data_IF_423050585097
#
_entry.id   IF_423050585097
#
_cell.length_a   1.000
_cell.length_b   1.000
_cell.length_c   1.000
_cell.angle_alpha   90.00
_cell.angle_beta   90.00
_cell.angle_gamma   90.00
#
_symmetry.space_group_name_H-M   'P 1'
#
loop_
_entity.id
_entity.type
_entity.pdbx_description
1 polymer ?
#
# COMPACT_ATOMS: atom_id res chain seq x y z
N UNK A 1 -11.79 -6.25 27.18
CA UNK A 1 -13.45 -6.51 25.96
C UNK A 1 -13.27 -5.94 24.62
N UNK A 2 -12.95 -4.66 24.70
CA UNK A 2 -12.75 -4.31 22.89
C UNK A 2 -11.90 -5.39 21.90
N UNK A 3 -10.84 -6.11 22.45
CA UNK A 3 -10.30 -6.70 21.59
C UNK A 3 -10.72 -8.06 21.32
N UNK A 4 -11.81 -8.53 21.83
CA UNK A 4 -12.04 -9.73 22.44
C UNK A 4 -13.14 -9.71 21.37
N UNK A 5 -13.99 -8.63 21.58
CA UNK A 5 -15.39 -8.60 20.68
C UNK A 5 -14.75 -8.42 19.05
N UNK A 6 -13.56 -7.38 18.50
CA UNK A 6 -13.54 -7.25 17.35
C UNK A 6 -12.83 -8.80 17.03
N UNK A 7 -12.06 -9.46 17.44
CA UNK A 7 -11.70 -10.58 17.38
C UNK A 7 -12.74 -11.83 16.99
N UNK A 8 -13.77 -11.55 17.68
CA UNK A 8 -14.86 -12.58 17.10
C UNK A 8 -15.66 -11.88 16.07
N UNK A 9 -15.43 -10.93 15.95
CA UNK A 9 -16.43 -10.49 14.58
C UNK A 9 -15.64 -10.42 13.40
N UNK A 10 -14.48 -10.48 13.43
CA UNK A 10 -13.88 -10.35 12.17
C UNK A 10 -12.73 -11.83 11.89
N UNK A 11 -12.43 -12.34 12.73
CA UNK A 11 -11.46 -13.99 12.69
C UNK A 11 -12.48 -14.88 12.58
N UNK A 12 -13.47 -14.53 12.15
CA UNK A 12 -14.37 -15.87 11.60
C UNK A 12 -13.77 -16.37 10.29
N UNK A 13 -13.75 -17.88 9.48
CA UNK A 13 -13.50 -18.23 8.21
C UNK A 13 -13.78 -17.82 7.35
N UNK A 14 -15.00 -17.21 7.56
CA UNK A 14 -15.37 -16.44 5.99
C UNK A 14 -14.64 -15.06 5.84
N UNK A 15 -14.19 -14.57 6.58
CA UNK A 15 -13.20 -13.21 6.67
C UNK A 15 -11.31 -13.87 5.90
N UNK A 16 -11.22 -15.19 6.32
CA UNK A 16 -9.59 -15.66 6.22
C UNK A 16 -9.25 -16.20 4.90
N UNK A 17 -7.91 -16.11 4.80
CA UNK A 17 -7.39 -16.75 3.05
C UNK A 17 -6.27 -17.80 3.67
N UNK A 18 -6.01 -18.79 3.86
CA UNK A 18 -4.90 -19.38 4.13
C UNK A 18 -4.14 -19.56 2.85
N UNK A 19 -3.06 -18.85 2.98
CA UNK A 19 -2.21 -19.57 1.66
C UNK A 19 -1.33 -20.01 2.19
N UNK A 20 -0.25 -21.16 1.33
CA UNK A 20 0.62 -22.00 1.50
C UNK A 20 1.52 -21.93 0.31
N UNK A 21 2.88 -22.44 0.60
CA UNK A 21 3.63 -22.12 -0.74
C UNK A 21 5.09 -22.51 -0.54
N UNK A 22 5.70 -23.38 -1.37
CA UNK A 22 6.79 -24.71 -0.77
C UNK A 22 6.43 -26.09 -1.24
N UNK A 23 7.55 -27.04 -1.30
CA UNK A 23 6.76 -28.63 -1.49
C UNK A 23 5.24 -29.06 -0.08
N UNK A 24 4.65 -28.64 -0.47
CA UNK A 24 3.56 -28.69 0.44
C UNK A 24 2.51 -29.48 -0.41
N UNK A 25 1.54 -30.67 -0.05
CA UNK A 25 0.39 -31.26 -0.58
C UNK A 25 -1.13 -30.48 -0.49
N UNK A 26 -1.72 -29.76 -1.35
CA UNK A 26 -3.20 -29.12 -1.37
C UNK A 26 -3.93 -29.77 -0.19
N UNK A 27 -3.76 -31.35 -0.41
CA UNK A 27 -5.16 -32.21 0.18
C UNK A 27 -4.83 -32.15 1.46
N UNK A 28 -3.55 -32.09 1.77
CA UNK A 28 -3.12 -31.99 3.14
C UNK A 28 -3.16 -30.95 4.22
N UNK A 29 -3.12 -29.74 3.51
CA UNK A 29 -2.78 -28.71 3.71
C UNK A 29 -4.39 -28.09 4.28
N UNK A 30 -5.44 -28.49 3.52
CA UNK A 30 -6.65 -28.17 3.42
C UNK A 30 -7.52 -28.91 4.65
N UNK A 31 -7.17 -30.24 4.82
CA UNK A 31 -7.47 -30.92 6.15
C UNK A 31 -6.96 -30.41 7.11
N UNK A 32 -5.62 -30.48 7.30
CA UNK A 32 -5.26 -29.98 8.38
C UNK A 32 -5.62 -28.47 8.88
N UNK A 33 -6.06 -27.20 7.68
CA UNK A 33 -6.74 -26.07 8.08
C UNK A 33 -8.51 -26.67 8.76
N UNK A 34 -8.87 -27.41 8.00
CA UNK A 34 -10.07 -27.99 8.43
C UNK A 34 -10.30 -28.02 9.84
N UNK A 35 -9.27 -29.33 10.04
CA UNK A 35 -9.16 -29.45 11.74
C UNK A 35 -8.96 -28.71 12.32
N UNK A 36 -8.09 -27.55 12.23
CA UNK A 36 -7.88 -26.74 13.07
C UNK A 36 -8.70 -25.88 13.40
N UNK A 37 -10.10 -25.35 12.31
CA UNK A 37 -11.15 -24.71 12.29
C UNK A 37 -12.41 -25.63 13.31
N UNK A 38 -12.15 -26.66 13.02
CA UNK A 38 -13.44 -27.89 13.62
C UNK A 38 -12.62 -27.32 15.18
N UNK A 39 -11.77 -27.53 15.50
CA UNK A 39 -11.23 -27.70 17.15
C UNK A 39 -11.37 -26.35 17.59
N UNK A 40 -11.71 -25.12 16.58
CA UNK A 40 -11.10 -24.41 17.53
C UNK A 40 -13.06 -23.49 17.70
N UNK A 41 -14.24 -24.56 16.91
CA UNK A 41 -15.69 -24.34 16.85
C UNK A 41 -15.69 -23.24 16.02
N UNK A 42 -14.97 -23.03 15.03
CA UNK A 42 -15.10 -22.12 13.93
C UNK A 42 -15.77 -22.43 12.66
N UNK A 43 -16.19 -23.36 12.07
CA UNK A 43 -17.36 -24.11 11.26
C UNK A 43 -18.36 -24.37 11.78
N UNK A 44 -18.94 -23.45 12.15
CA UNK A 44 -20.45 -23.35 13.09
C UNK A 44 -21.62 -23.18 12.11
N UNK A 45 -21.52 -22.38 10.97
CA UNK A 45 -22.93 -22.70 9.78
C UNK A 45 -22.14 -23.09 8.33
N UNK A 46 -22.75 -24.96 8.01
CA UNK A 46 -22.48 -25.61 7.06
C UNK A 46 -23.14 -24.78 6.12
N UNK A 47 -23.53 -23.45 5.84
CA UNK A 47 -23.37 -23.34 4.61
C UNK A 47 -22.75 -21.73 4.36
N UNK A 48 -22.02 -21.15 5.41
CA UNK A 48 -21.37 -20.39 5.06
C UNK A 48 -20.69 -20.47 4.06
N UNK A 49 -20.12 -19.08 3.03
CA UNK A 49 -19.57 -19.15 1.77
C UNK A 49 -18.15 -17.96 2.63
N UNK A 50 -17.04 -17.97 1.74
CA UNK A 50 -16.24 -16.89 2.00
C UNK A 50 -16.73 -15.27 1.42
N UNK A 51 -16.52 -14.42 2.02
CA UNK A 51 -16.88 -13.37 1.71
C UNK A 51 -16.06 -12.88 0.37
N UNK A 52 -17.14 -12.35 -0.30
CA UNK A 52 -16.81 -11.51 -1.53
C UNK A 52 -15.97 -10.43 -1.14
N UNK A 53 -14.45 -10.13 -2.04
CA UNK A 53 -13.35 -9.09 -1.71
C UNK A 53 -14.36 -7.79 -1.55
N UNK A 54 -13.58 -7.01 -0.65
CA UNK A 54 -13.83 -5.57 -0.30
C UNK A 54 -13.70 -4.87 -2.05
N UNK A 55 -14.95 -4.01 -2.09
CA UNK A 55 -14.69 -3.62 -3.04
C UNK A 55 -16.01 -2.55 -2.86
N UNK A 56 -15.48 -0.80 -3.69
CA UNK A 56 -16.38 -0.14 -3.88
C UNK A 56 -15.27 1.41 -4.90
N UNK A 57 -16.04 2.07 -4.80
CA UNK A 57 -15.60 3.80 -5.31
C UNK A 57 -15.59 4.91 -3.97
N UNK A 58 -14.46 5.14 -3.83
CA UNK A 58 -14.52 6.44 -2.56
C UNK A 58 -14.05 7.18 -3.45
N UNK A 59 -14.29 8.68 -3.67
CA UNK A 59 -13.41 9.70 -4.80
C UNK A 59 -12.84 10.45 -3.38
N UNK A 60 -11.36 10.21 -3.51
CA UNK A 60 -10.68 10.91 -2.57
C UNK A 60 -10.23 12.28 -3.50
N UNK A 61 -10.35 13.64 -2.59
CA UNK A 61 -9.84 14.95 -2.93
C UNK A 61 -8.66 15.28 -2.12
N UNK A 62 -7.53 15.67 -2.78
CA UNK A 62 -6.51 15.77 -2.43
C UNK A 62 -7.14 17.88 -1.93
N UNK A 63 -6.96 17.35 -0.20
CA UNK A 63 -6.98 19.02 0.03
C UNK A 63 -6.18 20.08 -0.45
N UNK A 64 -5.34 19.66 -1.40
CA UNK A 64 -4.83 20.95 -2.04
C UNK A 64 -3.66 21.97 -1.17
N UNK A 65 -3.13 21.33 -0.06
CA UNK A 65 -2.86 22.30 1.05
C UNK A 65 -1.34 21.60 0.92
N UNK A 66 -0.21 22.75 1.25
CA UNK A 66 1.09 22.37 1.57
C UNK A 66 1.15 22.77 3.33
N UNK A 67 1.67 21.85 4.14
CA UNK A 67 1.91 21.24 5.82
C UNK A 67 3.04 21.01 5.88
N UNK A 68 3.94 22.28 6.80
CA UNK A 68 5.17 22.07 7.31
C UNK A 68 5.25 21.63 8.60
N UNK A 69 5.55 20.92 9.06
CA UNK A 69 5.62 20.14 9.98
C UNK A 69 7.29 20.48 10.41
N UNK A 70 7.68 20.89 11.85
CA UNK A 70 8.25 21.46 12.25
C UNK A 70 9.15 20.18 13.18
N UNK A 71 10.20 19.33 12.69
CA UNK A 71 10.98 18.25 13.61
C UNK A 71 12.68 18.18 13.56
N UNK A 72 13.13 18.69 14.37
CA UNK A 72 14.41 18.36 14.69
C UNK A 72 14.90 16.94 14.36
N UNK A 73 15.35 17.32 12.54
CA UNK A 73 16.01 16.24 11.73
C UNK A 73 16.80 16.78 11.36
N UNK A 74 18.25 15.55 10.07
CA UNK A 74 19.06 15.88 9.40
C UNK A 74 18.50 16.24 7.94
N UNK A 75 17.29 15.86 7.69
CA UNK A 75 17.05 16.06 6.45
C UNK A 75 15.33 16.51 6.56
N UNK A 76 14.70 17.50 5.73
CA UNK A 76 13.83 17.70 5.40
C UNK A 76 12.91 16.91 4.50
N UNK A 77 11.97 16.49 4.31
CA UNK A 77 11.04 15.01 4.00
C UNK A 77 9.65 15.62 3.59
N UNK A 78 10.14 15.73 1.81
CA UNK A 78 9.26 16.08 1.03
C UNK A 78 8.35 15.30 0.28
N UNK A 79 6.83 15.57 0.65
CA UNK A 79 5.84 14.56 0.16
C UNK A 79 4.97 15.29 -0.57
N UNK A 80 4.80 14.95 -1.83
CA UNK A 80 3.51 15.24 -2.69
C UNK A 80 2.81 13.85 -2.64
N UNK A 81 1.54 14.08 -2.48
CA UNK A 81 0.84 13.40 -2.57
C UNK A 81 -0.33 13.14 -3.18
N UNK A 82 -1.11 12.43 -3.87
CA UNK A 82 -2.45 12.82 -4.77
C UNK A 82 -2.93 11.20 -4.98
N UNK A 83 -4.35 11.66 -5.11
CA UNK A 83 -5.66 10.68 -5.09
C UNK A 83 -5.01 9.42 -6.27
N UNK A 84 -5.10 8.07 -5.95
CA UNK A 84 -4.45 6.94 -6.67
C UNK A 84 -5.31 6.26 -7.07
N UNK A 85 -5.19 4.89 -7.61
CA UNK A 85 -6.24 4.13 -7.99
C UNK A 85 -6.11 3.10 -7.52
N UNK A 86 -8.13 2.93 -7.17
CA UNK A 86 -8.53 1.23 -6.09
C UNK A 86 -7.40 0.06 -6.94
N UNK A 87 -7.06 -0.51 -6.01
CA UNK A 87 -6.84 -2.24 -6.67
C UNK A 87 -7.94 -2.91 -7.58
N UNK A 88 -8.69 -2.78 -7.49
CA UNK A 88 -9.98 -2.66 -8.81
C UNK A 88 -9.40 -1.93 -9.95
N UNK A 89 -9.01 -1.01 -9.95
CA UNK A 89 -9.04 -0.38 -11.06
C UNK A 89 -8.23 -1.15 -12.06
N UNK A 90 -8.66 -1.09 -13.82
CA UNK A 90 -8.01 -1.78 -14.87
C UNK A 90 -6.51 -0.89 -14.93
N UNK A 91 -6.48 0.85 -14.84
CA UNK A 91 -5.30 1.03 -14.96
C UNK A 91 -4.58 1.14 -14.18
N UNK A 92 -4.49 0.41 -13.20
CA UNK A 92 -3.31 0.21 -12.32
C UNK A 92 -2.26 -0.14 -12.29
N UNK A 93 -2.03 -1.35 -13.85
CA UNK A 93 -1.12 -1.78 -15.10
C UNK A 93 -0.52 -0.24 -15.73
N UNK A 94 -1.23 0.79 -15.86
CA UNK A 94 -0.97 1.62 -16.80
C UNK A 94 -0.21 2.92 -15.67
N UNK A 95 -0.73 3.09 -14.61
CA UNK A 95 0.43 3.11 -13.00
C UNK A 95 1.08 2.85 -12.78
N UNK A 96 1.37 1.60 -12.89
CA UNK A 96 2.72 0.89 -12.35
C UNK A 96 3.53 1.35 -13.20
N UNK A 97 3.34 1.41 -15.06
CA UNK A 97 4.48 1.46 -15.70
C UNK A 97 4.68 3.34 -15.47
N UNK A 98 3.72 3.97 -15.32
CA UNK A 98 4.47 5.33 -15.09
C UNK A 98 5.05 5.57 -14.05
N UNK A 99 4.35 4.92 -12.80
CA UNK A 99 5.53 4.84 -11.54
C UNK A 99 7.20 4.63 -12.13
N UNK A 100 7.11 3.51 -12.65
CA UNK A 100 8.45 3.18 -12.93
C UNK A 100 9.19 4.01 -13.54
N UNK A 101 8.70 4.71 -14.79
CA UNK A 101 9.37 5.85 -15.19
C UNK A 101 9.60 6.70 -14.67
N UNK A 102 9.06 7.38 -13.55
CA UNK A 102 9.05 8.69 -12.86
C UNK A 102 9.58 8.38 -12.08
N UNK A 103 9.59 7.09 -10.88
CA UNK A 103 10.42 7.08 -10.27
C UNK A 103 10.81 5.94 -9.04
N UNK A 104 10.56 4.85 -10.10
CA UNK A 104 10.78 3.56 -9.67
C UNK A 104 11.99 2.87 -9.05
N UNK A 105 13.11 3.41 -10.16
CA UNK A 105 14.30 3.15 -9.47
C UNK A 105 15.36 3.69 -10.13
N UNK A 106 16.84 3.97 -10.63
CA UNK A 106 17.78 4.60 -10.85
C UNK A 106 17.37 5.14 -12.32
N UNK A 107 17.35 4.20 -13.10
CA UNK A 107 16.89 4.97 -14.47
C UNK A 107 15.67 5.84 -14.87
N UNK A 108 15.09 5.99 -13.80
CA UNK A 108 13.63 6.51 -13.42
C UNK A 108 14.25 8.37 -13.69
N UNK A 109 13.15 9.05 -13.99
CA UNK A 109 13.50 10.51 -14.45
C UNK A 109 13.95 11.00 -13.13
N UNK A 110 12.84 10.90 -11.48
CA UNK A 110 13.15 11.55 -10.83
C UNK A 110 14.20 11.53 -10.04
N UNK A 111 15.13 9.77 -10.14
CA UNK A 111 16.67 9.69 -9.63
C UNK A 111 17.71 9.85 -10.46
N UNK A 112 17.40 10.14 -12.38
CA UNK A 112 18.49 11.02 -12.99
C UNK A 112 18.50 12.48 -12.86
N UNK A 113 16.97 12.96 -12.86
CA UNK A 113 16.78 14.50 -12.70
C UNK A 113 17.64 15.33 -11.49
N UNK A 114 16.64 14.75 -9.94
CA UNK A 114 17.19 15.33 -8.53
C UNK A 114 18.58 14.47 -8.06
N UNK A 115 19.23 13.00 -8.36
CA UNK A 115 20.17 12.52 -7.39
C UNK A 115 21.24 12.77 -8.58
N UNK A 116 21.24 12.47 -9.51
CA UNK A 116 22.54 12.13 -10.75
C UNK A 116 22.43 13.31 -11.19
N UNK A 117 21.87 14.68 -11.50
CA UNK A 117 22.34 15.44 -12.46
C UNK A 117 22.80 16.44 -11.08
N UNK A 118 21.76 16.65 -10.12
CA UNK A 118 21.99 17.72 -9.44
C UNK A 118 22.34 17.56 -8.45
N UNK A 119 22.23 16.03 -7.45
CA UNK A 119 22.61 15.68 -6.22
C UNK A 119 21.72 16.52 -5.12
N UNK A 120 20.43 16.74 -5.23
CA UNK A 120 19.66 17.73 -4.65
C UNK A 120 18.90 16.66 -3.64
N UNK A 121 19.13 15.41 -3.91
CA UNK A 121 18.54 14.16 -3.09
C UNK A 121 18.99 13.04 -3.04
N UNK A 122 19.77 11.86 -1.68
CA UNK A 122 19.99 11.07 -2.09
C UNK A 122 18.46 10.15 -2.08
N UNK A 123 17.65 10.15 -1.67
CA UNK A 123 16.19 9.50 -1.65
C UNK A 123 15.67 10.15 -2.26
N UNK A 124 15.25 9.99 -3.61
CA UNK A 124 14.03 10.05 -4.00
C UNK A 124 13.31 9.47 -5.31
N UNK A 125 12.22 8.90 -5.14
CA UNK A 125 10.92 7.95 -6.12
C UNK A 125 9.82 8.07 -5.32
N UNK A 126 9.02 7.63 -6.68
CA UNK A 126 7.37 7.68 -6.49
C UNK A 126 7.23 6.32 -6.03
N UNK A 127 5.87 6.21 -5.50
CA UNK A 127 5.13 5.45 -5.15
C UNK A 127 3.28 5.42 -5.18
N UNK A 128 2.75 3.93 -5.69
CA UNK A 128 1.55 3.97 -5.38
C UNK A 128 0.74 3.25 -4.34
N UNK A 129 -0.30 2.73 -3.75
CA UNK A 129 -1.13 2.25 -3.29
C UNK A 129 -2.41 2.28 -3.60
N UNK A 130 -2.89 0.99 -3.84
CA UNK A 130 -4.31 0.79 -4.20
C UNK A 130 -4.61 -0.17 -3.17
N UNK A 131 -6.13 0.76 -2.41
CA UNK A 131 -7.00 0.36 -1.23
C UNK A 131 -8.38 0.00 -1.98
N UNK A 132 -9.11 -1.14 -1.64
CA UNK A 132 -10.26 -1.48 -1.91
C UNK A 132 -11.14 -0.50 -2.67
N UNK A 133 -11.19 0.90 -2.09
CA UNK A 133 -12.38 1.48 -3.08
C UNK A 133 -11.12 2.74 -3.25
N UNK A 134 -10.25 2.88 -2.81
CA UNK A 134 -9.58 4.27 -3.26
C UNK A 134 -7.81 3.85 -3.34
N UNK A 135 -7.00 4.93 -3.91
CA UNK A 135 -5.78 4.65 -3.72
C UNK A 135 -5.21 5.51 -3.63
N UNK A 136 -3.49 6.06 -3.43
CA UNK A 136 -2.94 7.05 -2.97
C UNK A 136 -1.66 6.86 -4.49
N UNK A 137 -1.83 7.95 -4.78
CA UNK A 137 0.34 8.34 -5.78
C UNK A 137 1.21 9.22 -5.01
N UNK A 138 1.78 8.94 -4.49
CA UNK A 138 2.34 9.89 -4.18
C UNK A 138 4.21 10.11 -4.83
N UNK A 139 5.33 11.39 -4.25
CA UNK A 139 6.62 10.99 -4.43
C UNK A 139 7.15 11.63 -3.36
N UNK A 140 7.85 10.95 -3.09
CA UNK A 140 9.07 11.29 -1.94
C UNK A 140 10.31 11.57 -1.98
N UNK A 141 10.93 12.65 -1.27
CA UNK A 141 11.97 13.19 -1.57
C UNK A 141 12.83 13.80 -0.21
N UNK A 142 13.83 13.03 0.20
CA UNK A 142 14.49 13.27 1.58
C UNK A 142 15.83 13.96 0.89
N UNK A 143 16.11 15.27 1.48
CA UNK A 143 17.16 16.59 1.28
C UNK A 143 17.80 17.18 2.36
N UNK A 144 18.77 18.10 2.01
CA UNK A 144 18.93 18.83 2.90
C UNK A 144 17.97 19.81 3.00
N UNK A 145 17.57 20.45 4.41
CA UNK A 145 16.40 21.61 4.55
C UNK A 145 16.66 23.11 3.63
N UNK A 146 17.89 23.23 3.25
CA UNK A 146 18.10 24.39 2.78
C UNK A 146 17.53 24.03 1.17
N UNK A 147 18.12 22.93 0.69
CA UNK A 147 17.23 22.85 -0.50
C UNK A 147 15.77 21.88 -0.85
N UNK A 148 15.19 22.15 -0.32
CA UNK A 148 13.12 21.39 -0.50
C UNK A 148 13.09 22.45 -1.42
N UNK A 149 13.59 24.26 -1.60
CA UNK A 149 12.79 24.75 -2.77
C UNK A 149 13.14 24.70 -4.30
N UNK A 150 14.79 23.80 -4.13
CA UNK A 150 15.11 23.78 -5.13
C UNK A 150 14.48 21.86 -5.78
N UNK A 151 14.55 21.03 -4.77
CA UNK A 151 13.47 19.94 -5.08
C UNK A 151 12.00 19.86 -5.45
N UNK A 152 10.94 21.14 -4.81
CA UNK A 152 9.94 21.47 -5.09
C UNK A 152 10.05 22.17 -6.48
N UNK A 153 11.35 22.68 -7.38
CA UNK A 153 11.27 23.06 -8.62
C UNK A 153 11.14 21.95 -9.78
N UNK A 154 11.67 20.95 -9.51
CA UNK A 154 11.84 19.51 -10.37
C UNK A 154 10.72 19.18 -11.10
#
# INVERSE_FOLDING_TARGET
>A
DRIRRFYKKHYDPTHLVVAAAGNVDHAKVVRQVRAAFEKAGALKDPGAQPLAPRDGRRTVRAAGRVELIGRKTEQAHVILGMPGLARTDERRWAMGVLNTALGGGMSSRLFQEVREKRGLAYSVYSYTSGFADCGLFGVYAGCRPSQVHDVLRI
#
